data_IF_264904585761
#
_entry.id   IF_264904585761
#
_cell.length_a   1.000
_cell.length_b   1.000
_cell.length_c   1.000
_cell.angle_alpha   90.00
_cell.angle_beta   90.00
_cell.angle_gamma   90.00
#
_symmetry.space_group_name_H-M   'P 1'
#
loop_
_entity.id
_entity.type
_entity.pdbx_description
1 polymer ?
#
# COMPACT_ATOMS: atom_id res chain seq x y z
N UNK A 1 20.16 -11.24 -22.08
CA UNK A 1 20.25 -10.44 -20.69
C UNK A 1 19.33 -9.77 -20.00
N UNK A 2 18.06 -9.97 -18.89
CA UNK A 2 17.14 -8.69 -19.27
C UNK A 2 18.21 -7.98 -18.12
N UNK A 3 18.59 -6.68 -18.05
CA UNK A 3 19.01 -6.02 -17.20
C UNK A 3 17.76 -5.35 -15.90
N UNK A 4 18.10 -6.08 -14.59
CA UNK A 4 17.60 -5.94 -13.56
C UNK A 4 17.83 -4.15 -13.06
N UNK A 5 17.98 -3.55 -13.76
CA UNK A 5 18.02 -2.15 -13.34
C UNK A 5 16.59 -1.61 -12.37
N UNK A 6 16.53 -1.43 -10.95
CA UNK A 6 15.57 -0.61 -10.52
C UNK A 6 15.28 0.52 -11.09
N UNK A 7 14.28 0.33 -11.24
CA UNK A 7 13.46 1.65 -11.99
C UNK A 7 13.69 3.52 -11.10
N UNK A 8 14.45 4.35 -11.36
CA UNK A 8 15.31 5.44 -10.62
C UNK A 8 14.11 6.09 -9.67
N UNK A 9 12.61 5.50 -10.21
CA UNK A 9 11.63 6.30 -9.55
C UNK A 9 10.37 4.95 -9.74
N UNK A 10 10.20 4.09 -9.23
CA UNK A 10 9.45 3.09 -9.59
C UNK A 10 7.96 3.64 -9.43
N UNK A 11 7.30 4.24 -8.49
CA UNK A 11 5.99 4.74 -7.76
C UNK A 11 6.02 5.75 -8.59
N UNK A 12 4.64 5.36 -9.76
CA UNK A 12 4.03 6.08 -10.88
C UNK A 12 2.52 6.68 -10.23
N UNK A 13 1.70 6.01 -9.45
CA UNK A 13 0.55 6.37 -8.49
C UNK A 13 0.83 5.99 -6.93
N UNK A 14 0.47 6.52 -6.49
CA UNK A 14 0.47 6.78 -4.78
C UNK A 14 -0.71 7.33 -4.21
N UNK A 15 -1.74 6.50 -3.46
CA UNK A 15 -3.03 6.97 -3.15
C UNK A 15 -2.78 6.26 -1.62
N UNK A 16 -3.03 7.08 0.08
CA UNK A 16 -3.06 6.59 1.04
C UNK A 16 -4.86 6.78 1.54
N UNK A 17 -6.05 6.62 1.68
CA UNK A 17 -6.98 6.45 2.48
C UNK A 17 -7.68 5.19 3.34
N UNK A 18 -8.97 5.59 3.45
CA UNK A 18 -9.05 4.51 4.62
C UNK A 18 -10.61 3.99 4.22
N UNK A 19 -10.98 2.66 4.46
CA UNK A 19 -12.21 2.36 4.28
C UNK A 19 -12.74 1.58 5.59
N UNK A 20 -13.71 2.10 5.89
CA UNK A 20 -14.89 1.31 7.02
C UNK A 20 -14.92 0.00 7.19
N UNK A 21 -14.26 -0.84 7.53
CA UNK A 21 -14.49 -2.33 7.82
C UNK A 21 -13.00 -2.67 7.20
N UNK A 22 -11.95 -2.15 6.37
CA UNK A 22 -11.21 -2.67 6.14
C UNK A 22 -9.85 -2.10 6.89
N UNK A 23 -9.94 -0.70 6.98
CA UNK A 23 -8.46 0.13 7.59
C UNK A 23 -8.24 1.03 6.70
N UNK A 24 -6.50 1.39 7.02
CA UNK A 24 -6.06 2.60 6.01
C UNK A 24 -5.23 1.39 5.33
N UNK A 25 -5.61 2.51 3.62
CA UNK A 25 -5.25 1.68 2.61
C UNK A 25 -3.98 2.17 1.70
N UNK A 26 -3.44 1.67 1.62
CA UNK A 26 -2.11 2.26 1.07
C UNK A 26 -2.34 1.10 -0.38
N UNK A 27 -2.31 1.87 -1.69
CA UNK A 27 -2.53 1.61 -2.92
C UNK A 27 -1.35 2.70 -3.92
N UNK A 28 -0.85 1.87 -4.80
CA UNK A 28 0.21 1.90 -5.69
C UNK A 28 0.42 1.38 -7.12
N UNK A 29 1.10 2.23 -7.59
CA UNK A 29 1.17 1.68 -9.09
C UNK A 29 2.67 1.98 -9.13
N UNK A 30 2.88 0.59 -9.24
CA UNK A 30 4.71 0.38 -9.38
C UNK A 30 5.30 -0.63 -10.61
N UNK A 31 6.54 -0.02 -11.00
CA UNK A 31 6.68 -0.45 -12.49
C UNK A 31 7.56 -1.64 -11.74
N UNK A 32 7.59 -2.46 -12.82
CA UNK A 32 8.53 -3.84 -12.82
C UNK A 32 9.51 -3.93 -13.01
N UNK A 33 10.52 -4.21 -12.39
CA UNK A 33 12.18 -4.12 -12.29
C UNK A 33 12.37 -5.12 -13.84
N UNK A 34 11.87 -6.03 -14.30
CA UNK A 34 12.31 -6.59 -16.01
C UNK A 34 11.84 -6.23 -17.31
N UNK A 35 10.97 -5.25 -16.95
CA UNK A 35 10.28 -4.47 -18.03
C UNK A 35 9.54 -2.91 -17.44
N UNK A 36 10.71 -2.19 -18.79
CA UNK A 36 10.44 -0.69 -18.41
C UNK A 36 8.86 -0.36 -19.25
N UNK A 37 7.92 0.83 -18.25
CA UNK A 37 6.62 0.28 -18.40
C UNK A 37 5.71 -0.11 -17.71
N UNK A 38 6.12 -1.37 -17.41
CA UNK A 38 4.65 -2.19 -17.55
C UNK A 38 4.75 -1.95 -15.69
N UNK A 39 3.47 -1.61 -15.10
CA UNK A 39 3.13 -1.44 -14.05
C UNK A 39 2.20 -2.17 -13.58
N UNK A 40 2.25 -2.26 -12.07
CA UNK A 40 1.79 -3.06 -11.61
C UNK A 40 0.97 -2.66 -10.15
N UNK A 41 -0.49 -2.93 -10.04
CA UNK A 41 -1.25 -2.38 -8.93
C UNK A 41 -0.87 -3.23 -7.64
N UNK A 42 -0.15 -2.28 -7.44
CA UNK A 42 0.22 -3.02 -5.58
C UNK A 42 -0.67 -1.74 -4.84
N UNK A 43 -1.55 -2.94 -3.64
CA UNK A 43 -2.31 -2.47 -2.28
C UNK A 43 -1.79 -3.16 -1.00
N UNK A 44 -1.66 -2.69 -0.33
CA UNK A 44 -1.53 -2.93 1.45
C UNK A 44 -2.49 -2.39 1.98
N UNK A 45 -3.02 -3.15 3.16
CA UNK A 45 -4.06 -2.68 3.98
C UNK A 45 -3.31 -2.50 5.51
N UNK A 46 -3.50 -1.91 6.28
CA UNK A 46 -3.31 -1.49 7.44
C UNK A 46 -4.30 -1.17 8.80
N UNK A 47 -3.98 -2.12 9.65
CA UNK A 47 -4.64 -2.10 10.98
C UNK A 47 -4.57 -0.46 11.47
N UNK A 48 -5.80 -0.17 11.59
CA UNK A 48 -5.30 1.55 11.83
C UNK A 48 -4.93 1.51 13.86
N UNK A 49 -5.59 0.27 14.31
CA UNK A 49 -5.13 -0.07 15.72
C UNK A 49 -3.48 -0.33 16.00
N UNK A 50 -3.34 -1.57 15.52
CA UNK A 50 -2.18 -2.14 15.02
C UNK A 50 -0.86 -1.38 14.55
N UNK A 51 -1.54 -0.44 13.61
CA UNK A 51 -0.06 -0.08 12.48
C UNK A 51 0.32 -1.42 11.48
N UNK A 52 -0.12 -2.92 11.85
CA UNK A 52 0.35 -3.84 11.32
C UNK A 52 -0.50 -4.39 9.57
N UNK A 53 0.43 -4.58 8.62
CA UNK A 53 0.11 -4.94 7.53
C UNK A 53 -1.17 -6.49 7.93
N UNK A 54 -2.67 -5.99 7.55
CA UNK A 54 -3.15 -7.10 7.38
C UNK A 54 -3.18 -7.99 6.31
N UNK A 55 -3.23 -7.47 4.93
CA UNK A 55 -3.36 -7.70 3.49
C UNK A 55 -2.73 -6.98 2.87
N UNK A 56 -2.06 -8.43 1.71
CA UNK A 56 -1.40 -7.13 0.90
C UNK A 56 -1.47 -8.08 -0.24
N UNK A 57 -1.65 -7.36 -1.63
CA UNK A 57 -2.37 -7.94 -2.71
C UNK A 57 -1.31 -6.75 -4.14
N UNK A 58 -0.98 -7.36 -5.15
CA UNK A 58 -0.06 -7.36 -6.33
C UNK A 58 -0.95 -7.77 -8.05
N UNK A 59 -0.94 -7.68 -8.65
CA UNK A 59 -1.60 -7.95 -9.85
C UNK A 59 0.02 -8.45 -10.77
N UNK A 60 0.93 -8.76 -10.33
CA UNK A 60 1.81 -9.53 -10.84
C UNK A 60 1.94 -10.68 -10.50
N UNK A 61 2.57 -11.60 -11.73
CA UNK A 61 2.39 -13.07 -12.08
C UNK A 61 3.14 -13.54 -10.38
N UNK A 62 3.90 -13.24 -9.75
CA UNK A 62 4.59 -13.88 -8.40
C UNK A 62 3.68 -13.76 -7.46
N UNK A 63 2.88 -12.58 -7.42
CA UNK A 63 1.42 -12.62 -6.50
C UNK A 63 0.79 -13.51 -6.90
N UNK A 64 0.06 -13.79 -8.10
CA UNK A 64 -0.77 -14.98 -8.21
C UNK A 64 -0.15 -16.12 -7.79
N UNK A 65 1.51 -16.53 -7.72
CA UNK A 65 1.51 -17.71 -6.94
C UNK A 65 1.75 -17.75 -5.37
N UNK A 66 0.98 -16.81 -5.17
CA UNK A 66 1.36 -16.68 -3.48
C UNK A 66 2.53 -16.30 -3.11
N UNK A 67 3.71 -15.81 -3.63
CA UNK A 67 4.96 -15.56 -3.82
C UNK A 67 4.94 -13.93 -2.89
N UNK A 68 5.69 -13.46 -2.19
CA UNK A 68 5.87 -12.35 -2.09
C UNK A 68 7.21 -11.41 -3.68
N UNK A 69 6.08 -10.53 -3.54
CA UNK A 69 6.90 -9.74 -4.90
C UNK A 69 7.52 -8.62 -4.06
N UNK A 70 8.43 -8.18 -5.32
CA UNK A 70 9.23 -6.97 -5.32
C UNK A 70 7.99 -5.67 -4.78
N UNK A 71 7.15 -5.44 -5.69
CA UNK A 71 5.95 -4.02 -5.93
C UNK A 71 5.28 -4.16 -4.12
N UNK A 72 5.23 -5.25 -3.45
CA UNK A 72 4.51 -5.68 -2.33
C UNK A 72 5.78 -5.06 -1.07
N UNK A 73 7.06 -5.77 -1.15
CA UNK A 73 8.01 -4.73 -0.55
C UNK A 73 8.72 -3.68 -0.86
N UNK A 74 8.41 -2.82 -1.73
CA UNK A 74 8.90 -1.82 -1.90
C UNK A 74 7.53 -0.86 -1.68
N UNK A 75 6.65 -1.51 -1.36
CA UNK A 75 5.01 -0.64 -0.78
C UNK A 75 4.99 -0.64 1.02
N UNK A 76 5.45 -1.82 1.35
CA UNK A 76 5.96 -2.20 2.61
C UNK A 76 6.95 -1.30 3.80
N UNK A 77 8.20 -0.78 2.40
CA UNK A 77 9.29 0.06 3.00
C UNK A 77 8.81 1.73 2.94
N UNK A 78 7.89 2.05 1.96
CA UNK A 78 7.48 3.11 1.72
C UNK A 78 6.51 3.80 2.77
N UNK A 79 5.65 2.47 3.46
CA UNK A 79 4.64 2.77 4.40
C UNK A 79 5.21 3.27 5.60
N UNK A 80 6.53 2.34 5.90
CA UNK A 80 7.67 2.77 7.09
C UNK A 80 8.52 3.74 7.11
N UNK A 81 8.82 4.49 5.74
CA UNK A 81 9.52 5.39 5.53
C UNK A 81 8.72 6.62 5.53
N UNK A 82 8.42 6.78 4.20
CA UNK A 82 8.13 8.38 3.81
C UNK A 82 6.70 8.39 4.05
N UNK A 83 5.84 7.64 4.03
CA UNK A 83 4.20 7.48 4.04
C UNK A 83 3.59 7.74 5.49
N UNK A 84 5.00 7.71 6.10
CA UNK A 84 4.53 7.61 7.57
C UNK A 84 3.35 8.19 8.69
N UNK A 85 3.87 9.83 7.89
CA UNK A 85 3.22 11.19 8.61
C UNK A 85 1.37 10.73 8.24
N UNK A 86 1.67 10.59 6.70
CA UNK A 86 0.56 10.85 5.47
C UNK A 86 -0.79 9.77 6.09
N UNK A 87 0.28 7.84 6.48
CA UNK A 87 -0.93 7.50 7.01
C UNK A 87 -1.67 7.59 8.49
N UNK A 88 -0.35 8.11 9.47
CA UNK A 88 -1.11 8.48 10.86
C UNK A 88 -2.36 9.80 10.50
N UNK A 89 -1.88 10.94 9.76
CA UNK A 89 -3.46 11.68 9.34
C UNK A 89 -4.52 11.13 9.18
N UNK A 90 -4.08 10.29 8.12
CA UNK A 90 -5.49 9.03 7.54
C UNK A 90 -5.93 8.29 8.75
N UNK A 91 -5.29 7.61 9.36
CA UNK A 91 -5.93 7.14 10.71
C UNK A 91 -6.27 8.13 11.61
N UNK A 92 -6.13 9.28 12.06
CA UNK A 92 -6.94 10.13 13.12
C UNK A 92 -8.09 10.36 12.49
N UNK A 93 -8.14 10.89 11.26
CA UNK A 93 -9.28 11.44 10.36
C UNK A 93 -10.17 9.91 10.39
N UNK A 94 -9.65 8.95 10.22
CA UNK A 94 -10.61 7.90 10.39
C UNK A 94 -11.30 7.19 11.69
N UNK A 95 -10.43 7.31 12.56
CA UNK A 95 -10.71 7.19 13.74
C UNK A 95 -11.75 8.41 14.43
N UNK A 96 -11.56 9.69 14.22
CA UNK A 96 -12.33 10.54 14.51
C UNK A 96 -13.91 10.55 13.65
N UNK A 97 -13.69 9.89 12.26
CA UNK A 97 -15.27 9.70 12.06
C UNK A 97 -16.01 8.39 12.92
N UNK A 98 -15.06 7.22 12.91
CA UNK A 98 -15.55 5.85 13.85
C UNK A 98 -15.94 6.49 15.10
N UNK A 99 -15.59 7.40 15.64
CA UNK A 99 -15.88 7.97 16.88
C UNK A 99 -17.69 8.91 17.22
N UNK A 100 -17.37 9.53 15.93
CA UNK A 100 -18.58 10.29 15.60
C UNK A 100 -19.57 9.19 15.28
N UNK A 101 -19.38 8.33 14.55
CA UNK A 101 -20.81 7.43 13.88
C UNK A 101 -21.00 6.45 15.39
N UNK A 102 -19.92 6.17 16.51
CA UNK A 102 -20.27 5.32 17.55
C UNK A 102 -21.09 6.50 18.50
N UNK A 103 -21.12 7.91 17.99
CA UNK A 103 -21.58 8.91 19.12
C UNK A 103 -23.46 8.69 18.56
N UNK A 104 -23.45 8.42 17.21
CA UNK A 104 -25.19 8.29 16.81
C UNK A 104 -26.15 7.51 17.22
N UNK A 105 -25.41 6.42 18.62
CA UNK A 105 -25.71 5.49 19.19
C UNK A 105 -26.83 5.77 20.46
#
# INVERSE_FOLDING_TARGET
MISTQIPKNPIKRLDVFYTLGEGIVVSADIQSKSRKGLLHYTRIVLDPLTMKITKASCDCEASAFGKKCWHVKTLEELVKTDLKKEVEKVREEMLAVEEDIASWG
#
